data_IF_403559060855
#
_entry.id   IF_403559060855
#
_cell.length_a   1.000
_cell.length_b   1.000
_cell.length_c   1.000
_cell.angle_alpha   90.00
_cell.angle_beta   90.00
_cell.angle_gamma   90.00
#
_symmetry.space_group_name_H-M   'P 1'
#
loop_
_entity.id
_entity.type
_entity.pdbx_description
1 polymer ?
#
# COMPACT_ATOMS: atom_id res chain seq x y z
N UNK A 1 -17.54 35.38 29.69
CA UNK A 1 -17.25 33.37 29.29
C UNK A 1 -18.13 33.01 28.83
N UNK A 2 -17.02 32.92 27.54
CA UNK A 2 -17.23 32.05 26.13
C UNK A 2 -16.78 30.38 25.82
N UNK A 3 -17.62 29.69 26.53
CA UNK A 3 -17.78 28.22 26.59
C UNK A 3 -17.68 27.68 24.99
N UNK A 4 -16.45 26.89 24.77
CA UNK A 4 -16.15 26.19 23.81
C UNK A 4 -17.24 24.82 23.49
N UNK A 5 -17.65 24.84 22.26
CA UNK A 5 -18.38 23.71 21.62
C UNK A 5 -17.24 22.79 20.94
N UNK A 6 -17.28 21.41 21.70
CA UNK A 6 -16.40 20.59 21.32
C UNK A 6 -16.87 20.26 19.37
N UNK A 7 -15.65 19.61 18.86
CA UNK A 7 -15.87 19.38 17.73
C UNK A 7 -16.09 18.16 16.93
N UNK A 8 -17.22 18.04 16.18
CA UNK A 8 -17.57 16.94 15.56
C UNK A 8 -16.90 15.69 14.92
N UNK A 9 -17.38 14.68 15.15
CA UNK A 9 -16.58 13.69 14.43
C UNK A 9 -16.89 12.91 13.23
N UNK A 10 -15.77 12.33 12.13
CA UNK A 10 -15.98 12.09 10.91
C UNK A 10 -15.73 10.93 10.56
N UNK A 11 -16.69 10.22 9.84
CA UNK A 11 -16.25 9.01 9.23
C UNK A 11 -16.00 9.08 7.22
N UNK A 12 -14.02 8.93 7.57
CA UNK A 12 -13.55 8.39 6.41
C UNK A 12 -13.39 6.92 7.28
N UNK A 13 -13.09 5.91 6.16
CA UNK A 13 -12.40 4.77 6.76
C UNK A 13 -11.70 4.71 8.19
N UNK A 14 -11.21 5.89 8.38
CA UNK A 14 -10.36 6.39 9.83
C UNK A 14 -11.53 6.35 10.82
N UNK A 15 -12.55 5.60 10.99
CA UNK A 15 -13.19 5.38 12.48
C UNK A 15 -12.55 5.04 13.70
N UNK A 16 -11.40 4.25 13.33
CA UNK A 16 -10.38 3.96 14.42
C UNK A 16 -9.03 5.03 15.39
N UNK A 17 -9.66 6.38 14.88
CA UNK A 17 -8.72 7.64 15.34
C UNK A 17 -9.72 8.48 16.38
N UNK A 18 -10.92 7.99 16.21
CA UNK A 18 -11.67 8.75 17.25
C UNK A 18 -13.03 8.21 18.04
N UNK A 19 -12.78 7.43 18.58
CA UNK A 19 -13.73 6.87 19.62
C UNK A 19 -13.31 6.90 21.16
N UNK A 20 -12.96 7.64 21.41
CA UNK A 20 -12.32 8.70 22.67
C UNK A 20 -12.51 7.43 24.13
N UNK A 21 -11.54 7.07 24.47
CA UNK A 21 -10.76 7.11 25.63
C UNK A 21 -10.13 7.81 26.29
N UNK A 22 -10.55 9.03 26.98
CA UNK A 22 -9.07 9.55 27.89
C UNK A 22 -8.80 8.85 28.96
N UNK A 23 -7.49 9.24 29.50
CA UNK A 23 -6.93 8.73 30.52
C UNK A 23 -5.73 7.38 30.25
N UNK A 24 -5.15 7.53 30.07
CA UNK A 24 -3.52 7.41 30.33
C UNK A 24 -2.25 7.53 30.02
N UNK A 25 -1.47 9.25 30.58
CA UNK A 25 -0.50 9.74 30.29
C UNK A 25 0.72 8.78 30.80
N UNK A 26 2.12 8.76 29.81
CA UNK A 26 2.95 8.40 30.63
C UNK A 26 3.53 6.31 31.68
N UNK A 27 4.14 5.90 30.87
CA UNK A 27 5.28 4.90 31.43
C UNK A 27 6.06 4.40 30.62
N UNK A 28 7.19 4.12 30.52
CA UNK A 28 8.49 3.86 29.96
C UNK A 28 8.25 2.22 30.12
N UNK A 29 9.06 1.50 29.13
CA UNK A 29 10.55 0.94 29.02
C UNK A 29 10.88 0.30 28.63
N UNK A 30 12.12 0.10 27.97
CA UNK A 30 12.92 -0.75 27.52
C UNK A 30 12.48 -2.45 27.62
N UNK A 31 13.02 -3.27 26.18
CA UNK A 31 13.80 -4.36 26.64
C UNK A 31 14.21 -4.06 24.76
N UNK A 32 16.09 -4.17 25.21
CA UNK A 32 16.94 -4.50 24.04
C UNK A 32 16.82 -5.84 24.30
N UNK A 33 17.61 -5.98 22.90
CA UNK A 33 18.58 -7.64 22.96
C UNK A 33 18.87 -7.76 21.07
N UNK A 34 19.49 -7.00 20.57
CA UNK A 34 20.72 -7.61 20.15
C UNK A 34 20.97 -8.28 18.34
N UNK A 35 21.34 -8.03 17.90
CA UNK A 35 21.96 -8.49 17.42
C UNK A 35 23.05 -7.16 16.75
N UNK A 36 24.56 -7.59 17.35
CA UNK A 36 25.39 -6.38 16.71
C UNK A 36 25.82 -6.91 15.24
N UNK A 37 26.43 -6.30 14.44
CA UNK A 37 26.80 -4.37 14.62
C UNK A 37 27.79 -4.21 13.38
N UNK A 38 28.20 -2.77 13.41
CA UNK A 38 29.47 -2.48 12.78
C UNK A 38 29.30 -1.50 11.32
N UNK A 39 28.45 -0.15 11.99
CA UNK A 39 29.03 0.99 11.30
C UNK A 39 29.55 2.13 12.61
N UNK A 40 30.99 1.81 12.78
CA UNK A 40 31.99 2.71 12.94
C UNK A 40 33.14 2.83 12.44
N UNK A 41 33.36 2.38 11.21
CA UNK A 41 34.82 3.52 10.87
C UNK A 41 34.64 3.82 9.19
N UNK A 42 33.99 5.14 9.26
CA UNK A 42 34.65 6.38 8.72
C UNK A 42 35.99 6.48 7.81
N UNK A 43 36.43 5.91 7.04
CA UNK A 43 37.52 6.44 6.22
C UNK A 43 38.71 5.81 6.72
N UNK A 44 39.59 5.00 5.43
CA UNK A 44 39.97 5.30 4.27
C UNK A 44 39.90 3.79 3.32
N UNK A 45 38.54 3.66 3.21
CA UNK A 45 38.11 2.82 1.61
C UNK A 45 38.17 4.15 0.44
N UNK A 46 38.49 4.62 0.78
CA UNK A 46 37.98 6.06 -0.88
C UNK A 46 39.74 5.44 -1.17
N UNK A 47 40.59 5.27 -0.66
CA UNK A 47 41.68 5.18 -1.40
C UNK A 47 42.07 3.49 -2.05
N UNK A 48 41.23 2.70 -1.48
CA UNK A 48 40.97 1.09 -2.39
C UNK A 48 40.12 0.99 -2.75
N UNK A 49 38.74 2.06 -3.14
CA UNK A 49 37.92 1.84 -4.34
C UNK A 49 38.57 2.17 -5.65
N UNK A 50 39.53 3.46 -5.46
CA UNK A 50 39.94 3.70 -6.20
C UNK A 50 41.60 2.84 -6.90
N UNK A 51 41.87 2.43 -6.10
CA UNK A 51 42.87 1.11 -6.75
C UNK A 51 42.01 -0.12 -7.51
N UNK A 52 40.73 -0.37 -7.02
CA UNK A 52 39.83 -1.37 -8.03
C UNK A 52 39.97 -0.79 -8.93
N UNK A 53 39.36 0.48 -8.97
CA UNK A 53 38.81 1.34 -10.81
C UNK A 53 39.50 1.22 -11.80
N UNK A 54 41.06 1.16 -11.19
CA UNK A 54 42.36 1.08 -12.33
C UNK A 54 42.61 -0.14 -12.40
N UNK A 55 42.30 -1.51 -12.57
CA UNK A 55 42.75 -3.04 -12.50
C UNK A 55 42.25 -3.78 -13.37
N UNK A 56 40.77 -3.43 -13.77
CA UNK A 56 40.57 -4.29 -14.72
C UNK A 56 39.91 -3.33 -16.19
N UNK A 57 40.92 -3.72 -16.95
CA UNK A 57 40.65 -3.09 -18.19
C UNK A 57 39.56 -4.10 -19.16
N UNK A 58 38.62 -3.13 -19.62
CA UNK A 58 38.18 -4.42 -21.11
C UNK A 58 36.58 -4.60 -20.68
N UNK A 59 35.77 -3.70 -18.98
CA UNK A 59 34.43 -4.46 -19.24
C UNK A 59 33.42 -3.55 -20.48
N UNK A 60 32.89 -3.98 -21.09
CA UNK A 60 31.83 -3.33 -21.56
C UNK A 60 30.66 -2.40 -20.90
N UNK A 61 30.41 -1.19 -21.00
CA UNK A 61 29.13 -0.71 -19.94
C UNK A 61 28.22 -1.59 -19.46
N UNK A 62 28.27 -2.18 -18.21
CA UNK A 62 27.19 -3.27 -17.84
C UNK A 62 25.83 -2.39 -18.45
N UNK A 63 25.23 -3.21 -19.85
CA UNK A 63 24.01 -2.40 -19.87
C UNK A 63 22.69 -2.42 -19.17
N UNK A 64 22.24 -1.16 -18.01
CA UNK A 64 21.21 -1.26 -17.21
C UNK A 64 20.28 -1.84 -17.79
N UNK A 65 19.47 -3.01 -17.16
CA UNK A 65 18.32 -3.59 -17.43
C UNK A 65 17.37 -2.14 -17.19
N UNK A 66 16.64 -1.73 -17.82
CA UNK A 66 15.25 -1.09 -17.78
C UNK A 66 14.70 -1.75 -16.57
N UNK A 67 13.98 -1.47 -15.66
CA UNK A 67 13.16 -1.80 -15.17
C UNK A 67 11.71 -2.11 -16.33
N UNK A 68 11.35 -3.02 -15.92
CA UNK A 68 9.53 -3.31 -17.10
C UNK A 68 9.04 -1.89 -16.47
N UNK A 69 8.00 -1.51 -18.44
CA UNK A 69 6.99 -0.48 -17.75
C UNK A 69 6.06 -1.63 -17.26
N UNK A 70 5.41 -0.55 -16.02
CA UNK A 70 4.33 -0.80 -15.60
C UNK A 70 3.17 -2.06 -16.39
N UNK A 71 2.72 -3.07 -16.44
CA UNK A 71 2.31 -4.10 -17.20
C UNK A 71 0.57 -3.46 -17.15
N UNK A 72 0.32 -3.44 -18.55
CA UNK A 72 -1.09 -3.10 -18.62
C UNK A 72 -2.32 -3.79 -18.74
N UNK A 73 -2.39 -5.30 -18.00
CA UNK A 73 -3.01 -5.85 -17.58
C UNK A 73 -2.48 -6.93 -16.72
N UNK A 74 -3.58 -8.02 -16.29
CA UNK A 74 -3.42 -8.86 -14.99
C UNK A 74 -2.72 -10.25 -15.61
N UNK A 75 -1.83 -10.69 -14.87
CA UNK A 75 -1.40 -11.92 -14.92
C UNK A 75 -1.84 -13.31 -15.47
N UNK A 76 -2.72 -12.86 -14.53
CA UNK A 76 -4.12 -14.54 -14.45
C UNK A 76 -5.48 -13.82 -14.52
N UNK A 77 -5.85 -14.72 -15.14
CA UNK A 77 -7.59 -14.69 -15.29
C UNK A 77 -8.29 -14.37 -14.12
N UNK A 78 -8.24 -14.76 -13.13
CA UNK A 78 -8.66 -14.58 -11.35
C UNK A 78 -8.53 -13.36 -11.37
N UNK A 79 -7.37 -12.53 -11.41
CA UNK A 79 -7.32 -11.04 -11.41
C UNK A 79 -8.01 -9.98 -12.37
N UNK A 80 -8.64 -10.75 -13.59
CA UNK A 80 -9.41 -9.89 -14.10
C UNK A 80 -10.73 -9.67 -13.77
N UNK A 81 -11.08 -9.73 -12.38
CA UNK A 81 -12.36 -9.53 -11.23
C UNK A 81 -11.75 -8.03 -10.96
N UNK A 82 -10.54 -7.74 -10.59
CA UNK A 82 -10.25 -6.82 -9.84
C UNK A 82 -10.60 -5.40 -10.38
N UNK A 83 -10.12 -4.19 -10.26
CA UNK A 83 -10.56 -3.02 -11.06
C UNK A 83 -9.49 -2.89 -12.19
N UNK A 84 -9.85 -2.05 -13.03
CA UNK A 84 -9.59 -1.61 -14.45
C UNK A 84 -8.24 -0.68 -14.07
N UNK A 85 -7.31 -0.37 -14.67
CA UNK A 85 -6.01 0.38 -14.21
C UNK A 85 -6.21 1.79 -15.02
N UNK A 86 -6.36 3.04 -14.34
CA UNK A 86 -7.20 3.89 -14.83
C UNK A 86 -6.77 4.93 -13.05
N UNK A 87 -7.32 6.38 -13.59
CA UNK A 87 -7.55 7.09 -12.61
C UNK A 87 -9.15 7.66 -12.77
N UNK A 88 -9.49 6.71 -11.50
CA UNK A 88 -10.95 7.15 -10.91
C UNK A 88 -11.20 8.03 -9.81
N UNK A 89 -12.95 8.50 -9.96
CA UNK A 89 -13.38 9.65 -8.89
C UNK A 89 -14.46 8.59 -8.30
N UNK A 90 -14.54 9.15 -7.26
CA UNK A 90 -15.50 8.50 -6.72
C UNK A 90 -16.37 9.25 -5.23
N UNK A 91 -17.63 9.12 -5.22
CA UNK A 91 -17.94 9.81 -4.25
C UNK A 91 -18.78 8.61 -3.18
N UNK A 92 -18.41 9.20 -1.61
CA UNK A 92 -18.47 8.04 -0.67
C UNK A 92 -19.71 8.64 0.27
N UNK A 93 -20.81 7.93 0.76
CA UNK A 93 -21.45 8.49 1.65
C UNK A 93 -21.72 7.31 3.12
N UNK A 94 -21.41 7.75 4.00
CA UNK A 94 -21.62 6.72 5.10
C UNK A 94 -22.05 7.33 6.58
N UNK A 95 -23.26 6.56 7.13
CA UNK A 95 -23.85 6.89 7.81
C UNK A 95 -23.91 5.98 9.12
N UNK A 96 -24.11 6.29 9.91
CA UNK A 96 -24.30 5.64 11.46
C UNK A 96 -25.89 6.45 11.72
N UNK A 97 -26.16 5.71 12.93
CA UNK A 97 -27.97 6.11 13.85
C UNK A 97 -27.93 7.68 13.74
N UNK A 98 -27.44 8.15 13.74
CA UNK A 98 -27.50 10.04 14.02
C UNK A 98 -26.50 11.13 12.77
N UNK A 99 -25.26 10.21 11.80
CA UNK A 99 -25.01 11.12 11.20
C UNK A 99 -24.82 10.64 9.80
N UNK A 100 -25.20 11.31 8.43
CA UNK A 100 -24.08 11.18 7.39
C UNK A 100 -23.15 11.92 7.10
N UNK A 101 -22.39 11.28 6.46
CA UNK A 101 -21.12 12.25 6.04
C UNK A 101 -20.94 11.74 4.91
N UNK A 102 -20.28 12.65 3.88
CA UNK A 102 -19.88 12.53 2.66
C UNK A 102 -18.88 12.86 2.39
N UNK A 103 -17.94 12.55 1.39
CA UNK A 103 -16.73 12.93 0.63
C UNK A 103 -16.60 12.23 -0.53
N UNK A 104 -14.96 12.72 -1.52
CA UNK A 104 -14.71 12.52 -3.00
C UNK A 104 -13.84 12.42 -2.48
N UNK A 105 -13.45 11.30 -3.72
CA UNK A 105 -11.99 10.74 -3.37
C UNK A 105 -11.50 10.82 -5.22
N UNK A 106 -10.12 10.62 -5.12
CA UNK A 106 -9.43 10.41 -6.34
C UNK A 106 -9.05 9.12 -6.43
N UNK A 107 -8.34 8.16 -7.28
CA UNK A 107 -7.68 6.78 -7.21
C UNK A 107 -7.19 6.29 -8.21
N UNK A 108 -5.60 6.86 -7.84
CA UNK A 108 -4.93 5.78 -9.34
C UNK A 108 -4.61 4.25 -9.05
N UNK A 109 -5.39 3.52 -9.88
CA UNK A 109 -4.95 1.93 -9.95
C UNK A 109 -4.23 1.82 -11.05
N UNK A 110 -3.66 0.89 -11.05
CA UNK A 110 -2.01 0.41 -11.59
C UNK A 110 -1.77 -1.21 -11.43
N UNK A 111 -1.15 -1.98 -12.42
CA UNK A 111 -1.05 -3.12 -11.92
C UNK A 111 0.59 -2.79 -12.01
N UNK A 112 0.97 -3.87 -10.69
CA UNK A 112 2.12 -3.77 -10.57
C UNK A 112 2.79 -5.73 -10.46
N UNK A 113 4.46 -5.74 -10.03
CA UNK A 113 4.59 -6.79 -10.02
C UNK A 113 4.11 -7.94 -11.05
N UNK A 114 4.50 -7.39 -12.32
CA UNK A 114 4.34 -7.85 -13.97
C UNK A 114 2.74 -8.61 -14.08
N UNK A 115 1.73 -7.97 -13.69
CA UNK A 115 0.42 -7.86 -13.25
C UNK A 115 0.11 -9.24 -12.28
N UNK A 116 0.58 -9.39 -11.18
CA UNK A 116 0.26 -10.28 -10.22
C UNK A 116 -0.54 -9.23 -9.16
N UNK A 117 -0.27 -8.26 -8.74
CA UNK A 117 -1.03 -7.22 -7.67
C UNK A 117 -1.52 -6.11 -8.16
N UNK A 118 -3.07 -5.31 -7.78
CA UNK A 118 -3.24 -4.50 -8.57
C UNK A 118 -2.87 -3.67 -6.81
N UNK A 119 -2.31 -1.73 -7.62
CA UNK A 119 -1.74 -1.36 -6.62
C UNK A 119 -2.85 -0.07 -6.45
N UNK A 120 -3.58 0.46 -5.79
CA UNK A 120 -4.92 1.51 -5.62
C UNK A 120 -3.72 2.96 -4.71
N UNK A 121 -3.97 3.53 -5.01
CA UNK A 121 -3.23 5.64 -4.89
C UNK A 121 -4.51 6.23 -4.43
N UNK A 122 -4.96 6.41 -3.49
CA UNK A 122 -6.48 7.42 -3.65
C UNK A 122 -5.87 8.60 -2.41
N UNK A 123 -6.61 9.49 -2.65
CA UNK A 123 -6.61 11.00 -2.45
C UNK A 123 -7.97 10.90 -1.95
N UNK A 124 -8.29 11.25 -0.55
CA UNK A 124 -9.56 11.28 0.01
C UNK A 124 -10.26 12.67 0.26
N UNK A 125 -10.98 13.02 -0.41
CA UNK A 125 -10.98 15.08 -0.02
C UNK A 125 -12.31 14.92 1.08
N UNK A 126 -11.95 15.26 2.52
CA UNK A 126 -13.04 15.51 3.38
C UNK A 126 -14.12 16.74 2.84
N UNK A 127 -14.90 17.18 3.51
CA UNK A 127 -15.74 18.21 3.19
C UNK A 127 -15.64 19.54 4.01
N UNK A 128 -14.95 19.45 4.87
CA UNK A 128 -13.83 20.24 5.93
C UNK A 128 -13.05 20.91 4.88
N UNK A 129 -12.31 20.36 3.79
CA UNK A 129 -11.26 20.77 3.15
C UNK A 129 -10.35 19.84 3.61
N UNK A 130 -9.98 18.67 4.65
CA UNK A 130 -8.97 17.87 5.00
C UNK A 130 -8.60 16.64 4.00
N UNK A 131 -7.43 16.52 3.91
CA UNK A 131 -6.91 15.65 2.63
C UNK A 131 -6.42 14.66 3.48
N UNK A 132 -6.56 13.09 2.56
CA UNK A 132 -6.08 12.43 3.59
C UNK A 132 -5.53 11.47 1.85
N UNK A 133 -4.74 10.75 2.46
CA UNK A 133 -3.88 9.31 1.47
C UNK A 133 -3.67 8.18 2.15
N UNK A 134 -4.36 6.94 1.52
CA UNK A 134 -4.49 5.56 1.19
C UNK A 134 -3.60 5.39 0.28
N UNK A 135 -2.89 3.68 1.17
CA UNK A 135 -2.52 3.14 -0.28
C UNK A 135 -2.75 1.81 0.11
N UNK A 136 -3.13 1.06 -1.30
CA UNK A 136 -3.71 -0.38 -1.11
C UNK A 136 -2.91 -1.13 -2.24
N UNK A 137 -3.16 -2.66 -2.10
CA UNK A 137 -3.02 -3.32 -2.70
C UNK A 137 -3.97 -4.66 -2.46
N UNK A 138 -4.42 -5.08 -3.53
CA UNK A 138 -5.22 -6.04 -3.83
C UNK A 138 -4.17 -7.04 -5.01
N UNK A 139 -4.15 -8.82 -4.38
CA UNK A 139 -3.92 -9.29 -4.80
C UNK A 139 -4.77 -11.24 -4.55
N UNK A 140 -4.22 -11.78 -5.64
CA UNK A 140 -4.58 -13.05 -5.50
C UNK A 140 -3.97 -14.23 -4.74
N UNK A 141 -4.00 -14.87 -3.72
CA UNK A 141 -3.13 -15.98 -3.02
C UNK A 141 -3.59 -17.20 -3.40
N UNK A 142 -3.21 -17.85 -4.07
CA UNK A 142 -3.02 -19.53 -4.56
C UNK A 142 -3.04 -20.51 -3.69
N UNK A 143 -2.65 -20.05 -2.72
CA UNK A 143 -2.27 -20.81 -1.07
C UNK A 143 -3.49 -21.26 -0.64
N UNK A 144 -4.12 -20.13 -0.59
CA UNK A 144 -5.52 -20.16 0.20
C UNK A 144 -7.03 -19.64 -0.84
N UNK A 145 -6.21 -19.98 -1.73
CA UNK A 145 -7.29 -19.51 -2.48
C UNK A 145 -8.33 -18.54 -2.52
N UNK A 146 -7.33 -17.53 -2.20
CA UNK A 146 -8.72 -16.17 -1.67
C UNK A 146 -7.88 -14.82 -2.39
N UNK A 147 -8.48 -13.43 -2.43
CA UNK A 147 -8.28 -12.62 -2.81
C UNK A 147 -7.86 -11.78 -1.63
N UNK A 148 -6.94 -11.48 -1.87
CA UNK A 148 -6.32 -10.26 -0.70
C UNK A 148 -6.20 -8.84 -0.80
N UNK A 149 -6.73 -8.04 0.40
CA UNK A 149 -6.47 -6.56 0.20
C UNK A 149 -6.01 -6.17 1.64
N UNK A 150 -4.80 -5.47 1.35
CA UNK A 150 -3.81 -4.56 1.98
C UNK A 150 -4.45 -3.13 2.33
N UNK A 151 -4.33 -2.52 2.98
CA UNK A 151 -4.39 -0.84 2.79
C UNK A 151 -3.68 -0.47 4.40
N UNK A 152 -2.70 0.41 3.58
CA UNK A 152 -2.27 1.18 4.57
C UNK A 152 -2.59 2.76 4.56
N UNK A 153 -3.03 3.39 5.61
CA UNK A 153 -3.38 4.16 5.94
C UNK A 153 -2.48 5.41 6.67
N UNK A 154 -3.16 6.73 6.57
CA UNK A 154 -2.57 7.80 7.36
C UNK A 154 -2.58 8.12 8.44
N UNK A 155 -2.77 6.89 9.16
CA UNK A 155 -2.85 6.89 10.85
C UNK A 155 -1.63 5.59 11.02
N UNK A 156 -1.23 5.52 10.21
CA UNK A 156 0.38 4.52 10.20
C UNK A 156 -0.39 3.28 10.21
N UNK A 157 -1.79 2.37 10.09
CA UNK A 157 -2.25 1.10 10.77
C UNK A 157 -2.22 0.46 9.07
N UNK A 158 -1.69 -0.82 9.07
CA UNK A 158 -1.94 -1.51 7.82
C UNK A 158 -3.16 -2.62 8.44
N UNK A 159 -4.32 -2.11 7.07
CA UNK A 159 -5.68 -3.34 7.66
C UNK A 159 -5.76 -4.12 6.25
N UNK A 160 -6.21 -5.45 6.79
CA UNK A 160 -6.27 -6.30 5.85
C UNK A 160 -7.18 -7.34 5.86
N UNK A 161 -7.68 -7.58 4.38
CA UNK A 161 -8.73 -8.15 4.29
C UNK A 161 -8.53 -9.22 3.66
N UNK A 162 -9.69 -10.60 3.58
CA UNK A 162 -9.66 -11.38 2.64
C UNK A 162 -11.11 -11.44 2.23
N UNK A 163 -11.01 -12.10 0.34
CA UNK A 163 -12.07 -11.51 -0.53
C UNK A 163 -12.26 -13.38 -1.38
N UNK A 164 -13.33 -12.98 -1.63
CA UNK A 164 -14.14 -13.96 -2.41
C UNK A 164 -14.94 -13.59 -4.02
N UNK A 165 -14.63 -14.06 -4.47
CA UNK A 165 -15.39 -13.55 -6.03
C UNK A 165 -16.71 -14.48 -6.03
N UNK A 166 -17.57 -13.83 -6.08
CA UNK A 166 -18.71 -14.52 -6.24
C UNK A 166 -19.69 -14.44 -7.71
N UNK A 167 -19.04 -15.77 -8.46
CA UNK A 167 -19.23 -16.04 -9.97
C UNK A 167 -20.95 -15.49 -10.50
N UNK A 168 -21.67 -16.01 -9.87
CA UNK A 168 -23.26 -15.27 -10.27
C UNK A 168 -23.88 -13.33 -10.21
N UNK A 169 -22.60 -13.22 -9.13
CA UNK A 169 -23.09 -11.72 -8.58
C UNK A 169 -22.50 -10.46 -9.27
N UNK A 170 -21.20 -11.22 -9.56
CA UNK A 170 -19.83 -10.17 -10.53
C UNK A 170 -19.19 -9.17 -9.35
N UNK A 171 -19.06 -9.84 -8.21
CA UNK A 171 -18.85 -9.09 -7.00
C UNK A 171 -17.89 -9.81 -6.21
N UNK A 172 -17.38 -9.07 -5.57
CA UNK A 172 -15.69 -9.23 -4.35
C UNK A 172 -16.69 -9.25 -3.07
N UNK A 173 -16.68 -10.53 -2.21
CA UNK A 173 -16.98 -10.18 -1.07
C UNK A 173 -15.75 -10.19 0.10
N UNK A 174 -15.30 -8.89 0.68
CA UNK A 174 -14.30 -8.72 1.26
C UNK A 174 -14.95 -8.81 2.90
N UNK A 175 -13.90 -9.34 3.44
CA UNK A 175 -13.85 -9.20 5.10
C UNK A 175 -12.91 -8.98 5.82
N UNK A 176 -13.24 -8.52 6.81
CA UNK A 176 -11.46 -7.44 7.66
C UNK A 176 -10.86 -9.19 8.15
N UNK A 177 -9.37 -9.02 8.42
CA UNK A 177 -9.12 -10.29 8.76
C UNK A 177 -8.06 -9.61 10.11
N UNK A 178 -7.74 -8.54 9.71
CA UNK A 178 -6.46 -7.74 10.51
C UNK A 178 -7.05 -6.27 10.86
N UNK A 179 -7.55 -5.65 11.85
CA UNK A 179 -8.03 -4.20 12.17
C UNK A 179 -7.26 -3.83 13.49
N UNK A 180 -5.73 -3.42 12.91
CA UNK A 180 -5.01 -3.11 14.29
C UNK A 180 -5.98 -1.69 14.78
N UNK A 181 -5.89 -1.24 16.15
CA UNK A 181 -6.60 -0.37 16.64
C UNK A 181 -7.98 0.00 16.42
N UNK A 182 -8.38 -1.65 16.31
CA UNK A 182 -10.07 -1.99 16.64
C UNK A 182 -10.24 -2.69 17.99
N UNK A 183 -11.53 -2.49 18.65
CA UNK A 183 -11.84 -3.53 19.48
C UNK A 183 -11.95 -4.94 18.43
N UNK A 184 -11.70 -6.13 19.33
CA UNK A 184 -11.55 -7.59 18.85
C UNK A 184 -12.83 -8.22 18.21
N UNK A 185 -14.10 -7.50 18.68
CA UNK A 185 -15.51 -7.36 18.16
C UNK A 185 -15.95 -6.88 16.88
N UNK A 186 -15.17 -5.95 16.26
CA UNK A 186 -15.61 -5.32 15.23
C UNK A 186 -15.10 -5.81 14.18
N UNK A 187 -16.23 -6.25 13.34
CA UNK A 187 -15.87 -6.66 11.90
C UNK A 187 -16.62 -5.71 10.49
N UNK A 188 -15.06 -5.62 9.90
CA UNK A 188 -16.13 -4.81 8.29
C UNK A 188 -15.97 -5.81 7.58
N UNK A 189 -17.25 -5.63 6.91
CA UNK A 189 -17.08 -6.05 5.24
C UNK A 189 -17.44 -5.24 3.90
N UNK A 190 -16.86 -5.68 3.25
CA UNK A 190 -17.27 -5.22 2.15
C UNK A 190 -17.71 -5.92 0.75
N UNK A 191 -18.56 -5.13 -0.19
CA UNK A 191 -19.28 -5.69 -1.02
C UNK A 191 -18.93 -4.59 -2.19
N UNK A 192 -17.66 -5.35 -3.21
CA UNK A 192 -17.26 -4.18 -4.42
C UNK A 192 -17.87 -5.08 -5.45
N UNK A 193 -19.22 -4.23 -5.96
CA UNK A 193 -19.62 -4.46 -7.48
C UNK A 193 -19.37 -3.91 -8.56
N UNK A 194 -18.59 -4.31 -10.16
CA UNK A 194 -18.69 -3.89 -11.62
C UNK A 194 -20.52 -3.97 -11.97
N UNK A 195 -20.61 -2.32 -12.04
CA UNK A 195 -21.68 -2.10 -12.41
C UNK A 195 -21.76 -2.44 -13.73
N UNK A 196 -20.60 -1.62 -14.80
CA UNK A 196 -20.38 -1.71 -15.60
C UNK A 196 -19.09 -1.41 -16.38
N UNK A 197 -18.21 -1.68 -17.02
CA UNK A 197 -17.49 -1.11 -17.64
C UNK A 197 -16.67 0.25 -17.23
N UNK A 198 -15.80 0.69 -16.50
CA UNK A 198 -15.41 1.81 -15.64
C UNK A 198 -16.49 2.67 -15.04
N UNK A 199 -17.26 1.66 -14.36
CA UNK A 199 -18.46 1.89 -13.32
C UNK A 199 -18.30 0.71 -12.08
N UNK A 200 -18.05 1.25 -10.68
CA UNK A 200 -17.86 0.05 -9.91
C UNK A 200 -18.12 0.78 -8.63
N UNK A 201 -19.66 0.08 -7.51
CA UNK A 201 -20.00 0.64 -6.06
C UNK A 201 -19.37 -0.34 -5.06
N UNK A 202 -18.98 0.31 -4.15
CA UNK A 202 -18.50 -0.21 -3.23
C UNK A 202 -19.53 -0.11 -2.00
N UNK A 203 -20.01 -1.25 -1.28
CA UNK A 203 -21.29 -0.83 0.00
C UNK A 203 -20.36 -1.59 1.41
N UNK A 204 -19.64 -0.98 2.09
CA UNK A 204 -19.23 -0.77 3.47
C UNK A 204 -19.76 -1.49 4.46
N UNK A 205 -19.78 -2.35 5.67
CA UNK A 205 -20.71 -2.20 6.82
C UNK A 205 -19.30 -2.60 7.75
N UNK A 206 -19.38 -1.98 8.60
CA UNK A 206 -19.27 -1.99 10.14
C UNK A 206 -19.94 -2.73 10.96
N UNK A 207 -19.79 -3.61 11.65
CA UNK A 207 -20.28 -4.53 13.35
C UNK A 207 -19.50 -4.32 14.42
N UNK A 208 -19.97 -4.47 15.46
CA UNK A 208 -19.34 -4.41 16.91
C UNK A 208 -20.28 -5.36 17.48
N UNK A 209 -19.81 -6.35 18.03
CA UNK A 209 -20.54 -7.56 18.27
C UNK A 209 -21.99 -7.91 17.80
N UNK A 210 -21.51 -7.76 16.53
CA UNK A 210 -23.05 -8.26 15.91
C UNK A 210 -23.79 -7.88 15.53
N UNK A 211 -23.70 -6.10 15.84
CA UNK A 211 -24.83 -5.10 15.97
C UNK A 211 -24.10 -4.45 14.40
N UNK A 212 -24.88 -4.39 13.67
CA UNK A 212 -24.51 -2.91 12.64
C UNK A 212 -24.54 -1.58 13.45
N UNK A 213 -23.17 -1.06 13.01
CA UNK A 213 -23.16 0.35 13.68
C UNK A 213 -23.00 1.62 12.28
N UNK A 214 -22.80 0.97 11.11
CA UNK A 214 -22.23 2.04 9.77
C UNK A 214 -22.48 1.03 9.05
N UNK A 215 -22.91 2.31 8.12
CA UNK A 215 -22.93 1.69 6.63
C UNK A 215 -22.66 2.47 5.05
N UNK A 216 -21.75 2.33 4.38
CA UNK A 216 -20.82 3.49 3.64
C UNK A 216 -21.44 2.58 2.21
N UNK A 217 -21.41 3.58 1.02
CA UNK A 217 -21.91 3.67 -0.22
C UNK A 217 -21.09 3.88 -1.11
N UNK A 218 -20.04 3.67 -1.61
CA UNK A 218 -18.78 4.69 -2.27
C UNK A 218 -19.46 3.91 -4.09
N UNK A 219 -19.68 5.25 -4.99
CA UNK A 219 -19.87 5.14 -6.61
C UNK A 219 -18.20 5.57 -6.83
N UNK A 220 -18.05 4.74 -8.01
CA UNK A 220 -16.99 5.40 -8.14
C UNK A 220 -17.41 5.25 -10.15
N UNK A 221 -16.50 6.90 -11.02
CA UNK A 221 -16.51 6.32 -11.81
C UNK A 221 -15.15 6.11 -12.72
N UNK A 222 -14.21 5.82 -13.86
CA UNK A 222 -13.09 5.56 -13.74
C UNK A 222 -13.47 7.10 -15.08
N UNK A 223 -12.02 8.13 -15.10
CA UNK A 223 -11.88 9.37 -15.96
C UNK A 223 -11.12 9.25 -16.75
N UNK A 224 -9.93 8.48 -16.69
CA UNK A 224 -9.21 7.74 -17.80
C UNK A 224 -7.88 7.06 -17.52
N UNK A 225 -6.91 7.47 -17.93
CA UNK A 225 -5.74 6.90 -17.17
C UNK A 225 -4.85 7.16 -16.09
N UNK A 226 -4.65 6.59 -15.06
CA UNK A 226 -3.92 7.03 -13.78
C UNK A 226 -2.93 7.87 -14.33
N UNK A 227 -2.90 8.92 -13.28
CA UNK A 227 -1.86 9.40 -13.23
C UNK A 227 -0.90 9.18 -12.55
N UNK A 228 -0.45 8.55 -12.20
CA UNK A 228 1.36 8.36 -11.66
C UNK A 228 2.07 9.57 -11.54
N UNK A 229 1.48 10.84 -11.04
CA UNK A 229 2.07 12.18 -11.28
C UNK A 229 3.09 12.12 -10.39
N UNK A 230 4.51 12.80 -10.53
CA UNK A 230 5.68 13.09 -9.95
C UNK A 230 6.11 11.97 -8.54
N UNK A 231 7.80 12.39 -8.49
CA UNK A 231 8.00 12.21 -7.77
C UNK A 231 7.42 11.99 -5.84
N UNK A 232 6.69 11.62 -5.41
CA UNK A 232 6.47 12.08 -4.26
C UNK A 232 7.73 12.44 -3.14
N UNK A 233 7.43 13.46 -2.25
CA UNK A 233 8.41 13.25 -1.44
C UNK A 233 7.97 12.57 0.22
N UNK A 234 8.97 12.25 0.69
CA UNK A 234 8.32 11.88 2.44
C UNK A 234 7.72 12.88 3.12
N UNK A 235 6.68 12.42 3.89
CA UNK A 235 5.86 13.49 4.21
C UNK A 235 6.16 14.10 5.16
N UNK A 236 7.12 13.63 6.13
CA UNK A 236 7.86 14.08 7.48
C UNK A 236 9.50 13.32 7.29
N UNK A 237 10.22 14.63 7.51
CA UNK A 237 11.64 13.82 7.93
C UNK A 237 11.79 12.97 8.37
N UNK A 238 11.48 12.20 9.35
CA UNK A 238 11.40 11.13 10.31
C UNK A 238 11.14 10.06 8.95
N UNK A 239 10.09 10.05 8.20
CA UNK A 239 10.10 8.93 7.36
C UNK A 239 11.10 8.94 5.87
N UNK A 240 11.50 10.22 5.87
CA UNK A 240 12.41 9.71 4.92
C UNK A 240 13.90 8.73 5.46
N UNK A 241 14.07 8.27 6.30
CA UNK A 241 14.67 7.08 6.71
C UNK A 241 14.27 5.82 6.37
N UNK A 242 13.15 5.94 5.62
CA UNK A 242 12.68 4.60 4.81
C UNK A 242 13.75 4.27 3.59
N UNK A 243 14.38 5.30 2.91
CA UNK A 243 14.64 5.63 2.03
C UNK A 243 14.97 6.62 1.00
N UNK A 244 15.14 6.68 -0.18
CA UNK A 244 14.67 7.30 -1.33
C UNK A 244 14.03 7.08 -2.97
N UNK A 245 13.31 7.56 -2.99
CA UNK A 245 13.00 7.54 -4.73
C UNK A 245 14.02 7.32 -5.67
N UNK A 246 13.94 6.19 -6.33
CA UNK A 246 15.09 6.17 -7.82
C UNK A 246 15.12 4.46 -8.25
N UNK A 247 15.46 4.55 -9.29
CA UNK A 247 16.28 3.11 -9.59
C UNK A 247 17.54 2.83 -8.31
N UNK A 248 17.52 1.35 -8.20
CA UNK A 248 18.29 0.72 -7.04
C UNK A 248 18.93 -0.70 -8.14
N UNK A 249 20.20 -0.74 -8.29
CA UNK A 249 20.80 -1.34 -8.40
C UNK A 249 21.28 -2.63 -7.76
N UNK A 250 21.23 -4.01 -7.35
CA UNK A 250 21.28 -4.33 -5.60
C UNK A 250 22.00 -5.73 -6.33
N UNK A 251 22.46 -6.25 -4.94
CA UNK A 251 23.15 -7.27 -4.99
C UNK A 251 22.81 -7.93 -3.76
N UNK A 252 22.78 -9.17 -3.77
CA UNK A 252 22.98 -10.38 -2.52
C UNK A 252 23.41 -11.32 -2.47
N UNK A 253 24.13 -11.76 -1.77
CA UNK A 253 25.19 -12.90 -1.88
C UNK A 253 24.70 -14.02 -0.88
N UNK A 254 24.65 -14.83 -0.76
CA UNK A 254 24.26 -16.15 0.00
C UNK A 254 25.06 -17.35 -0.28
N UNK A 255 24.05 -18.27 0.41
CA UNK A 255 24.91 -19.29 1.08
C UNK A 255 24.00 -20.66 0.69
N UNK A 256 23.88 -21.76 -0.53
CA UNK A 256 23.15 -22.84 -0.58
C UNK A 256 23.48 -23.58 -0.98
N UNK A 257 23.44 -24.43 -0.05
CA UNK A 257 23.95 -26.08 -0.11
C UNK A 257 25.60 -26.00 0.22
N UNK A 258 25.66 -24.81 1.09
CA UNK A 258 27.82 -24.88 1.07
C UNK A 258 28.19 -24.22 -0.38
N UNK A 259 27.74 -23.89 -1.27
CA UNK A 259 27.99 -22.92 -2.30
C UNK A 259 27.27 -21.72 -2.25
N UNK A 260 28.29 -20.64 -2.61
CA UNK A 260 27.91 -19.10 -2.72
C UNK A 260 26.92 -18.95 -3.62
N UNK A 261 26.34 -18.07 -3.84
CA UNK A 261 25.43 -17.88 -4.90
C UNK A 261 24.79 -15.98 -4.51
N UNK A 262 24.90 -15.06 -5.57
CA UNK A 262 24.88 -14.17 -5.35
C UNK A 262 23.53 -14.09 -6.98
N UNK A 263 22.68 -13.19 -6.41
CA UNK A 263 21.55 -12.42 -7.10
C UNK A 263 21.77 -11.18 -7.46
N UNK A 264 21.68 -10.59 -8.68
CA UNK A 264 21.35 -9.61 -9.63
C UNK A 264 20.23 -8.88 -9.19
N UNK A 265 19.96 -7.86 -8.72
CA UNK A 265 18.57 -7.04 -8.79
C UNK A 265 18.70 -5.80 -9.28
N UNK A 266 17.23 -5.26 -9.97
CA UNK A 266 17.26 -4.21 -10.31
C UNK A 266 15.77 -3.76 -9.90
N UNK A 267 15.75 -2.84 -8.92
CA UNK A 267 14.37 -2.35 -8.06
C UNK A 267 14.28 -0.59 -8.62
N UNK A 268 12.80 -0.36 -8.51
CA UNK A 268 12.25 1.37 -7.91
C UNK A 268 11.58 1.26 -7.24
N UNK A 269 12.38 2.55 -6.32
CA UNK A 269 11.82 2.87 -4.99
C UNK A 269 11.16 4.25 -5.40
N UNK A 270 9.91 4.13 -4.96
CA UNK A 270 8.84 5.55 -5.36
C UNK A 270 7.74 5.50 -3.74
N UNK A 271 8.04 7.08 -3.32
CA UNK A 271 6.69 7.47 -2.51
C UNK A 271 5.16 7.28 -3.20
N UNK A 272 4.65 6.71 -2.20
CA UNK A 272 2.95 7.09 -2.40
C UNK A 272 2.85 8.57 -2.29
N UNK A 273 1.51 8.82 -3.11
CA UNK A 273 0.90 10.26 -3.05
C UNK A 273 0.91 10.44 -1.56
N UNK A 274 0.77 11.78 -1.38
CA UNK A 274 1.24 11.89 0.59
C UNK A 274 2.39 11.67 1.23
N UNK A 275 3.00 10.76 0.81
CA UNK A 275 4.62 10.72 1.46
C UNK A 275 4.58 9.50 2.54
N UNK A 276 3.64 8.92 2.26
CA UNK A 276 3.59 8.25 3.57
C UNK A 276 3.54 6.61 3.55
N UNK A 277 4.13 6.52 2.80
CA UNK A 277 4.87 4.72 2.10
C UNK A 277 5.69 4.91 1.21
N UNK A 278 6.96 4.14 1.03
CA UNK A 278 8.04 3.51 0.19
C UNK A 278 7.48 2.56 -0.22
N UNK A 279 6.83 2.79 -1.45
CA UNK A 279 6.30 1.62 -2.31
C UNK A 279 8.57 1.08 -2.82
N UNK A 280 8.20 -0.19 -3.17
CA UNK A 280 9.91 -0.70 -3.19
C UNK A 280 9.37 -1.88 -4.58
N UNK A 281 9.30 -1.98 -5.59
CA UNK A 281 9.16 -3.19 -6.62
C UNK A 281 10.49 -3.19 -7.40
N UNK A 282 10.95 -4.80 -7.43
CA UNK A 282 11.72 -4.78 -8.62
C UNK A 282 11.64 -6.41 -9.24
N UNK A 283 12.76 -6.44 -9.71
CA UNK A 283 13.28 -7.92 -10.56
C UNK A 283 14.49 -8.62 -10.11
N UNK A 284 14.48 -9.79 -9.98
CA UNK A 284 15.74 -10.54 -9.71
C UNK A 284 15.79 -11.20 -11.03
N UNK A 285 17.10 -11.02 -11.25
CA UNK A 285 18.08 -11.72 -12.65
C UNK A 285 18.77 -12.58 -12.35
N UNK A 286 18.03 -13.82 -12.23
CA UNK A 286 18.39 -15.57 -12.42
C UNK A 286 18.44 -16.34 -13.76
N UNK A 287 19.23 -16.81 -13.87
CA UNK A 287 19.09 -17.69 -14.98
C UNK A 287 18.60 -18.25 -15.13
N UNK A 288 17.77 -18.73 -16.40
CA UNK A 288 15.81 -18.87 -16.74
C UNK A 288 14.66 -17.97 -16.47
N UNK A 289 14.59 -17.55 -15.31
CA UNK A 289 13.26 -16.88 -14.92
C UNK A 289 13.37 -15.22 -14.42
N UNK A 290 12.68 -14.35 -14.82
CA UNK A 290 12.92 -13.33 -13.66
C UNK A 290 11.62 -12.91 -12.77
N UNK A 291 12.17 -12.96 -11.62
CA UNK A 291 11.00 -13.01 -10.07
C UNK A 291 11.14 -11.57 -10.23
N UNK A 292 9.62 -11.18 -10.17
CA UNK A 292 9.11 -9.69 -9.59
C UNK A 292 9.14 -10.05 -7.83
N UNK A 293 8.98 -8.99 -7.23
CA UNK A 293 8.92 -8.37 -6.11
C UNK A 293 8.38 -6.78 -5.57
#
# INVERSE_FOLDING_TARGET
HTESVPNCVRPSSSYFAKVDLGVLGCLMRERTAWILGGIAAAVPVAGLLLFWMNLNGGSKPVEIPSLPQSPTGPSHPRLQVLDEPGRWESESSASNASVTNSNTCHLDARWGLNGHCLFLEEKVLDPSGAVTYEFAVKHYNTNINMYNYTVVQNDGYVRGFVGNWQVGSGRIEWQSVYLPGAPNDVVQRMNEMQLAPGKRETRTEISRAGQLEITAVTRAERKGSAQTELPATPDTPALARLGRGGIWNESESFTVDGQPKTIQMTGRARWTPGGRALLYEGVVHSEGEKKYF
#
